data_IF_479123468176
#
_entry.id   IF_479123468176
#
_cell.length_a   1.000
_cell.length_b   1.000
_cell.length_c   1.000
_cell.angle_alpha   90.00
_cell.angle_beta   90.00
_cell.angle_gamma   90.00
#
_symmetry.space_group_name_H-M   'P 1'
#
loop_
_entity.id
_entity.type
_entity.pdbx_description
1 polymer ?
#
# COMPACT_ATOMS: atom_id res chain seq x y z
N UNK A 1 11.15 20.71 15.19
CA UNK A 1 11.39 19.57 14.52
C UNK A 1 10.24 18.70 13.82
N UNK A 2 9.88 18.94 12.50
CA UNK A 2 9.37 18.64 11.34
C UNK A 2 9.69 17.53 11.10
N UNK A 3 9.48 16.37 11.29
CA UNK A 3 9.61 14.60 10.38
C UNK A 3 9.01 14.60 9.23
N UNK A 4 9.81 15.67 8.32
CA UNK A 4 9.23 15.92 6.69
C UNK A 4 8.38 14.31 6.47
N UNK A 5 7.29 14.17 5.97
CA UNK A 5 6.42 12.68 5.12
C UNK A 5 7.89 12.65 3.75
N UNK A 6 8.16 11.53 4.40
CA UNK A 6 8.89 10.59 3.38
C UNK A 6 8.49 11.41 1.55
N UNK A 7 9.34 12.05 0.81
CA UNK A 7 8.71 12.25 -0.77
C UNK A 7 8.33 10.96 -0.95
N UNK A 8 7.25 11.31 -2.48
CA UNK A 8 7.44 10.50 -3.24
C UNK A 8 8.42 9.82 -3.63
N UNK A 9 8.95 10.37 -4.05
CA UNK A 9 10.54 10.23 -4.36
C UNK A 9 11.42 9.20 -3.53
N UNK A 10 11.26 8.99 -2.27
CA UNK A 10 11.84 8.54 -1.39
C UNK A 10 11.02 6.47 -1.71
N UNK A 11 9.69 7.32 -1.25
CA UNK A 11 8.89 5.96 -1.44
C UNK A 11 9.30 5.04 -2.76
N UNK A 12 8.91 6.00 -3.91
CA UNK A 12 9.97 4.83 -5.14
C UNK A 12 11.09 3.95 -4.92
N UNK A 13 11.71 5.08 -4.84
CA UNK A 13 13.13 4.24 -4.36
C UNK A 13 13.86 2.78 -3.07
N UNK A 14 12.27 3.22 -1.90
CA UNK A 14 12.35 2.38 -1.28
C UNK A 14 11.67 1.00 -1.75
N UNK A 15 10.86 1.32 -2.78
CA UNK A 15 9.89 0.33 -3.64
C UNK A 15 10.88 -0.38 -4.43
N UNK A 16 11.95 0.13 -5.42
CA UNK A 16 12.91 -0.27 -6.13
C UNK A 16 13.86 -1.14 -5.35
N UNK A 17 14.07 -0.50 -4.54
CA UNK A 17 14.79 -1.76 -3.58
C UNK A 17 14.32 -2.93 -2.47
N UNK A 18 13.16 -2.55 -3.01
CA UNK A 18 12.25 -3.81 -2.66
C UNK A 18 11.77 -4.62 -3.42
N UNK A 19 11.87 -4.52 -4.93
CA UNK A 19 11.64 -4.95 -5.82
C UNK A 19 12.77 -6.58 -5.98
N UNK A 20 13.66 -5.70 -5.35
CA UNK A 20 15.59 -6.95 -5.06
C UNK A 20 15.11 -8.05 -4.73
N UNK A 21 13.89 -8.26 -3.76
CA UNK A 21 13.34 -9.50 -3.19
C UNK A 21 12.33 -10.22 -4.05
N UNK A 22 12.71 -10.38 -5.12
CA UNK A 22 11.75 -11.24 -6.29
C UNK A 22 12.74 -12.84 -5.93
N UNK A 23 12.11 -13.29 -5.37
CA UNK A 23 12.25 -15.03 -5.18
C UNK A 23 11.86 -15.92 -6.13
N UNK A 24 11.15 -15.42 -7.22
CA UNK A 24 10.78 -16.53 -8.06
C UNK A 24 11.65 -16.26 -9.58
N UNK A 25 12.56 -17.30 -9.70
CA UNK A 25 13.40 -17.63 -10.58
C UNK A 25 13.04 -17.54 -11.95
N UNK A 26 11.60 -17.45 -12.14
CA UNK A 26 11.12 -17.77 -13.19
C UNK A 26 10.88 -15.57 -13.69
N UNK A 27 11.40 -15.53 -14.96
CA UNK A 27 10.47 -13.83 -15.46
C UNK A 27 9.17 -14.32 -15.88
N UNK A 28 8.11 -13.48 -15.02
CA UNK A 28 7.08 -13.32 -15.72
C UNK A 28 6.67 -12.67 -17.53
N UNK A 29 6.87 -13.29 -17.82
CA UNK A 29 6.50 -12.80 -19.87
C UNK A 29 5.51 -11.54 -19.33
N UNK A 30 4.69 -11.48 -18.93
CA UNK A 30 3.08 -11.03 -19.02
C UNK A 30 3.27 -10.29 -18.63
N UNK A 31 2.29 -8.75 -18.19
CA UNK A 31 1.46 -7.67 -17.69
C UNK A 31 1.40 -8.05 -16.14
N UNK A 32 2.23 -7.45 -15.15
CA UNK A 32 2.23 -7.43 -13.50
C UNK A 32 1.33 -6.68 -12.95
N UNK A 33 0.54 -7.09 -12.44
CA UNK A 33 -0.31 -6.17 -11.76
C UNK A 33 0.12 -5.31 -10.39
N UNK A 34 0.80 -4.05 -10.94
CA UNK A 34 1.82 -3.24 -9.47
C UNK A 34 1.00 -2.38 -8.40
N UNK A 35 0.08 -2.21 -9.07
CA UNK A 35 -1.12 -0.88 -7.54
C UNK A 35 -1.96 -1.24 -7.46
N UNK A 36 -2.57 -1.35 -6.04
CA UNK A 36 -4.67 -2.06 -6.30
C UNK A 36 -5.10 -0.55 -5.11
N UNK A 37 -5.52 -0.39 -5.69
CA UNK A 37 -6.14 1.32 -4.63
C UNK A 37 -7.62 0.19 -4.34
N UNK A 38 -7.76 -0.44 -2.84
CA UNK A 38 -8.54 -0.83 -2.32
C UNK A 38 -9.60 0.17 -1.33
N UNK A 39 -10.62 0.57 -1.44
CA UNK A 39 -11.53 1.39 -0.59
C UNK A 39 -12.37 0.31 0.52
N UNK A 40 -11.72 1.01 1.89
CA UNK A 40 -12.10 0.42 3.14
C UNK A 40 -13.00 0.99 3.67
N UNK A 41 -14.18 0.87 4.86
CA UNK A 41 -14.74 1.45 5.69
C UNK A 41 -13.82 2.08 6.90
N UNK A 42 -13.03 1.23 6.88
CA UNK A 42 -12.26 1.76 8.45
C UNK A 42 -10.72 1.06 8.16
N UNK A 43 -9.61 1.99 7.57
CA UNK A 43 -8.29 1.54 7.87
C UNK A 43 -8.09 0.47 8.85
N UNK A 44 -7.93 0.99 9.47
CA UNK A 44 -7.12 0.40 11.27
C UNK A 44 -7.73 -1.47 11.31
N UNK A 45 -9.03 -1.11 11.41
CA UNK A 45 -9.60 -2.66 11.38
C UNK A 45 -9.23 -3.67 10.12
N UNK A 46 -9.05 -3.34 8.84
CA UNK A 46 -8.53 -3.45 7.38
C UNK A 46 -7.40 -3.82 7.43
N UNK A 47 -6.36 -2.42 7.90
CA UNK A 47 -4.78 -2.80 8.46
C UNK A 47 -4.82 -4.43 8.75
N UNK A 48 -5.47 -4.33 10.20
CA UNK A 48 -5.10 -5.59 11.22
C UNK A 48 -5.29 -6.91 10.47
N UNK A 49 -6.41 -6.62 9.55
CA UNK A 49 -6.79 -8.12 8.60
C UNK A 49 -5.69 -8.71 7.94
N UNK A 50 -5.05 -7.17 6.81
CA UNK A 50 -4.35 -7.80 5.95
C UNK A 50 -3.01 -8.02 6.65
N UNK A 51 -2.49 -7.99 8.01
CA UNK A 51 -1.25 -7.82 8.38
C UNK A 51 -1.62 -9.03 9.59
N UNK A 52 -2.31 -9.41 10.19
CA UNK A 52 -2.27 -10.35 11.16
C UNK A 52 -3.47 -11.67 10.58
N UNK A 53 -4.35 -11.82 9.89
CA UNK A 53 -5.06 -12.92 9.13
C UNK A 53 -4.25 -13.32 7.89
N UNK A 54 -3.57 -12.32 7.25
CA UNK A 54 -3.05 -12.60 5.59
C UNK A 54 -1.42 -12.55 5.60
N UNK A 55 -1.34 -12.64 6.72
CA UNK A 55 0.40 -11.96 7.20
C UNK A 55 0.98 -11.09 5.92
N UNK A 56 0.19 -9.39 5.48
CA UNK A 56 0.54 -8.89 4.97
C UNK A 56 1.88 -8.17 5.68
N UNK A 57 2.85 -7.37 5.28
CA UNK A 57 3.84 -6.39 6.01
C UNK A 57 3.32 -5.18 5.18
N UNK A 58 3.38 -4.66 6.11
CA UNK A 58 3.03 -2.86 6.37
C UNK A 58 4.01 -2.11 5.56
N UNK A 59 3.96 -1.42 4.22
CA UNK A 59 5.04 -0.45 3.60
C UNK A 59 4.97 0.53 3.85
N UNK A 60 3.31 1.13 4.20
CA UNK A 60 3.39 2.98 3.91
C UNK A 60 2.27 3.19 5.41
N UNK A 61 2.35 3.89 6.38
CA UNK A 61 1.17 4.51 6.95
C UNK A 61 1.95 5.97 7.38
N UNK A 62 1.14 6.80 6.41
CA UNK A 62 0.99 8.04 6.41
C UNK A 62 0.25 9.30 6.46
N UNK A 63 -0.13 9.84 7.36
CA UNK A 63 -1.11 11.15 7.05
C UNK A 63 -0.77 12.30 6.18
N UNK A 64 -1.73 12.39 5.03
CA UNK A 64 -1.36 13.08 3.96
C UNK A 64 -2.21 14.85 3.98
N UNK A 65 -2.38 15.42 4.75
CA UNK A 65 -2.96 16.44 4.99
C UNK A 65 -3.28 17.02 3.02
N UNK A 66 -4.36 17.54 3.00
CA UNK A 66 -5.85 17.37 3.69
C UNK A 66 -6.89 16.37 2.92
N UNK A 67 -5.74 15.34 2.39
CA UNK A 67 -6.81 13.96 1.78
C UNK A 67 -6.86 12.71 2.55
N UNK A 68 -6.31 12.61 3.55
CA UNK A 68 -6.86 11.85 4.38
C UNK A 68 -5.24 10.63 4.91
N UNK A 69 -5.36 9.95 5.06
CA UNK A 69 -4.15 8.86 5.72
C UNK A 69 -4.12 8.11 4.53
N UNK A 70 -2.77 7.69 4.19
CA UNK A 70 -2.57 6.71 3.03
C UNK A 70 -2.16 5.26 4.21
N UNK A 71 -2.53 3.94 3.68
CA UNK A 71 -1.63 2.57 4.29
C UNK A 71 -2.02 2.25 3.08
N UNK A 72 -0.23 1.75 3.31
CA UNK A 72 -0.02 0.56 1.67
C UNK A 72 0.46 -0.40 2.46
N UNK A 73 0.11 -1.98 2.37
CA UNK A 73 0.26 -2.67 2.37
C UNK A 73 0.72 -3.44 0.99
N UNK A 74 2.27 -4.80 1.46
CA UNK A 74 2.16 -5.83 0.62
C UNK A 74 2.79 -7.49 0.76
N UNK A 75 1.90 -8.11 -0.16
CA UNK A 75 1.89 -9.55 0.34
C UNK A 75 3.41 -10.48 0.44
N UNK A 76 3.25 -11.32 1.23
CA UNK A 76 4.62 -12.24 1.76
C UNK A 76 5.25 -12.13 0.25
N UNK A 77 4.87 -12.42 -0.69
CA UNK A 77 5.54 -12.64 -2.03
C UNK A 77 6.22 -11.42 -2.60
N UNK A 78 5.77 -10.37 -2.66
CA UNK A 78 6.15 -8.90 -2.64
C UNK A 78 5.47 -8.43 -3.94
N UNK A 79 4.23 -9.49 -4.43
CA UNK A 79 4.00 -9.57 -5.74
C UNK A 79 2.97 -8.05 -6.47
N UNK A 80 2.21 -7.34 -5.47
CA UNK A 80 1.47 -6.32 -5.65
C UNK A 80 1.13 -5.28 -4.33
N UNK A 81 1.40 -3.88 -5.17
CA UNK A 81 1.18 -3.15 -3.12
C UNK A 81 -0.09 -2.87 -3.34
N UNK A 82 -1.03 -3.04 -2.40
CA UNK A 82 -2.30 -2.33 -1.80
C UNK A 82 -2.15 -1.68 -0.91
N UNK A 83 -3.02 -0.32 -1.57
CA UNK A 83 -3.05 0.95 -1.01
C UNK A 83 -4.59 0.93 -0.31
N UNK A 84 -4.95 0.82 1.02
CA UNK A 84 -6.42 1.22 1.49
C UNK A 84 -6.51 2.59 1.81
N UNK A 85 -7.60 2.82 0.97
CA UNK A 85 -8.00 4.40 1.32
C UNK A 85 -9.80 4.13 2.06
N UNK A 86 -9.80 5.15 2.54
CA UNK A 86 -10.97 5.88 3.07
C UNK A 86 -11.65 6.32 2.26
N UNK A 87 -12.68 6.35 2.01
CA UNK A 87 -13.62 7.30 0.93
C UNK A 87 -14.15 8.65 1.82
N UNK A 88 -13.75 9.71 1.04
CA UNK A 88 -13.61 11.24 1.72
C UNK A 88 -15.21 11.38 1.65
N UNK A 89 -16.66 11.79 2.95
CA UNK A 89 -18.09 11.90 3.01
C UNK A 89 -18.26 12.58 2.05
N UNK A 90 -19.24 12.18 0.91
CA UNK A 90 -19.42 12.82 -0.75
C UNK A 90 -18.93 12.15 -1.63
N UNK A 91 -18.26 11.24 -1.77
CA UNK A 91 -18.18 10.32 -3.00
C UNK A 91 -18.64 9.15 -3.34
N UNK A 92 -19.58 9.03 -4.74
CA UNK A 92 -20.82 8.38 -5.18
C UNK A 92 -19.88 6.95 -4.84
N UNK A 93 -18.59 6.58 -4.57
CA UNK A 93 -18.36 4.71 -4.50
C UNK A 93 -18.81 4.99 -2.75
N UNK A 94 -19.91 4.95 -2.30
CA UNK A 94 -20.09 4.72 -0.86
C UNK A 94 -21.29 4.46 -0.85
N UNK A 95 -22.33 3.74 -2.08
CA UNK A 95 -23.26 2.92 -2.05
C UNK A 95 -22.60 1.12 -1.81
#
# INVERSE_FOLDING_TARGET
>A
PETRPASADDWVRRYEQSRGVQTDPKPHPYLSIHNILVYVRDQDESLKFYIEKLGFQLVADVAIDPRGRWVAVVPPDGSAILALIKPSQGSEESS
#
